data_IF_975259884589
#
_entry.id   IF_975259884589
#
_cell.length_a   1.000
_cell.length_b   1.000
_cell.length_c   1.000
_cell.angle_alpha   90.00
_cell.angle_beta   90.00
_cell.angle_gamma   90.00
#
_symmetry.space_group_name_H-M   'P 1'
#
loop_
_entity.id
_entity.type
_entity.pdbx_description
1 polymer ?
#
# COMPACT_ATOMS: atom_id res chain seq x y z
N UNK A 1 9.94 18.29 -13.02
CA UNK A 1 8.84 18.83 -13.93
C UNK A 1 9.17 18.34 -14.95
N UNK A 2 7.79 18.07 -15.73
CA UNK A 2 8.24 17.56 -17.08
C UNK A 2 8.72 18.05 -18.19
N UNK A 3 10.20 18.07 -18.74
CA UNK A 3 10.45 18.85 -19.59
C UNK A 3 10.87 18.27 -20.87
N UNK A 4 9.93 18.12 -21.87
CA UNK A 4 10.16 18.14 -23.46
C UNK A 4 11.47 18.12 -23.86
N UNK A 5 12.54 17.72 -24.14
CA UNK A 5 14.11 17.80 -24.71
C UNK A 5 13.85 17.34 -25.86
N UNK A 6 12.98 16.95 -26.96
CA UNK A 6 13.00 16.38 -27.94
C UNK A 6 12.48 16.81 -28.97
N UNK A 7 12.94 16.49 -30.34
CA UNK A 7 13.13 17.54 -31.67
C UNK A 7 11.59 17.07 -32.18
N UNK A 8 10.80 15.56 -31.77
CA UNK A 8 9.90 15.00 -32.64
C UNK A 8 8.60 14.74 -31.47
N UNK A 9 9.06 14.53 -30.27
CA UNK A 9 7.79 14.30 -29.41
C UNK A 9 6.94 15.85 -28.72
N UNK A 10 6.04 15.84 -28.92
CA UNK A 10 5.29 17.03 -28.17
C UNK A 10 4.74 16.82 -26.53
N UNK A 11 4.41 16.00 -26.11
CA UNK A 11 3.79 15.67 -24.93
C UNK A 11 4.58 14.36 -24.31
N UNK A 12 3.87 14.15 -22.85
CA UNK A 12 3.94 13.06 -22.27
C UNK A 12 2.30 12.16 -21.60
N UNK A 13 2.63 11.23 -21.36
CA UNK A 13 1.29 10.41 -20.36
C UNK A 13 2.01 9.87 -19.27
N UNK A 14 1.62 11.07 -18.08
CA UNK A 14 2.54 10.74 -17.09
C UNK A 14 1.85 10.14 -15.93
N UNK A 15 1.21 8.57 -16.18
CA UNK A 15 0.12 7.93 -15.59
C UNK A 15 0.59 8.01 -13.97
N UNK A 16 1.28 6.78 -13.89
CA UNK A 16 1.50 6.31 -11.84
C UNK A 16 2.04 7.61 -11.23
N UNK A 17 3.12 8.28 -12.12
CA UNK A 17 3.92 9.67 -12.02
C UNK A 17 2.79 10.53 -11.08
N UNK A 18 1.82 11.16 -11.91
CA UNK A 18 0.24 12.05 -10.97
C UNK A 18 -0.05 11.02 -10.15
N UNK A 19 -0.02 10.16 -9.58
CA UNK A 19 -0.76 9.45 -8.67
C UNK A 19 0.45 9.70 -7.23
N UNK A 20 1.80 9.94 -7.58
CA UNK A 20 3.38 10.40 -6.23
C UNK A 20 3.76 9.02 -6.69
N UNK A 21 3.88 8.09 -7.87
CA UNK A 21 4.38 7.15 -7.51
C UNK A 21 5.97 7.11 -8.62
N UNK A 22 6.95 6.33 -8.25
CA UNK A 22 7.87 6.92 -9.52
C UNK A 22 7.51 5.66 -10.60
N UNK A 23 7.73 5.48 -11.43
CA UNK A 23 7.52 4.50 -12.78
C UNK A 23 8.89 3.90 -12.85
N UNK A 24 10.16 4.39 -12.10
CA UNK A 24 11.08 3.57 -12.63
C UNK A 24 11.72 2.73 -11.28
N UNK A 25 12.78 1.82 -11.81
CA UNK A 25 13.07 0.50 -11.04
C UNK A 25 14.34 1.67 -10.10
N UNK A 26 14.25 1.42 -8.96
CA UNK A 26 15.82 1.71 -8.23
C UNK A 26 16.86 1.61 -8.56
N UNK A 27 17.31 0.41 -9.34
CA UNK A 27 18.74 0.45 -10.42
C UNK A 27 18.95 1.43 -11.19
N UNK A 28 17.84 2.34 -11.68
CA UNK A 28 17.86 3.43 -12.90
C UNK A 28 18.59 4.25 -12.74
N UNK A 29 19.39 5.31 -12.98
CA UNK A 29 20.36 6.48 -12.74
C UNK A 29 19.42 7.62 -12.56
N UNK A 30 18.30 7.63 -13.50
CA UNK A 30 16.68 8.50 -13.52
C UNK A 30 15.71 8.85 -12.16
N UNK A 31 15.82 7.12 -11.05
CA UNK A 31 15.20 7.00 -10.50
C UNK A 31 15.17 8.63 -9.20
N UNK A 32 15.85 9.26 -9.36
CA UNK A 32 15.97 10.05 -8.37
C UNK A 32 15.44 11.11 -8.49
N UNK A 33 14.93 11.34 -10.04
CA UNK A 33 13.93 12.47 -10.28
C UNK A 33 12.16 12.03 -10.00
N UNK A 34 12.33 10.87 -9.65
CA UNK A 34 10.82 10.31 -9.07
C UNK A 34 11.21 10.24 -7.36
N UNK A 35 11.92 10.85 -7.16
CA UNK A 35 11.98 10.54 -5.44
C UNK A 35 10.82 12.11 -4.51
N UNK A 36 10.87 12.73 -5.05
CA UNK A 36 10.01 14.02 -4.65
C UNK A 36 8.41 13.57 -5.21
N UNK A 37 8.21 12.70 -5.41
CA UNK A 37 6.82 12.32 -5.69
C UNK A 37 5.75 12.33 -4.43
N UNK A 38 4.69 12.77 -4.20
CA UNK A 38 3.98 12.28 -3.07
C UNK A 38 2.69 11.18 -3.28
N UNK A 39 2.62 10.52 -2.13
CA UNK A 39 1.39 9.05 -2.49
C UNK A 39 0.43 10.41 -2.92
N UNK A 40 -0.88 10.18 -4.00
CA UNK A 40 -2.56 10.89 -4.10
C UNK A 40 -2.99 10.11 -3.06
N UNK A 41 -2.69 9.02 -2.86
CA UNK A 41 -4.43 7.91 -2.11
C UNK A 41 -3.22 7.37 -1.09
N UNK A 42 -4.66 7.47 0.00
CA UNK A 42 -4.60 6.82 1.33
C UNK A 42 -5.53 5.75 1.92
N UNK A 43 -5.42 4.88 2.50
CA UNK A 43 -6.32 3.95 2.84
C UNK A 43 -6.70 4.04 4.24
N UNK A 44 -7.74 4.17 4.98
CA UNK A 44 -8.22 3.65 6.34
C UNK A 44 -8.86 3.26 6.99
N UNK A 45 -9.03 2.74 7.85
CA UNK A 45 -10.09 2.01 8.52
C UNK A 45 -10.04 2.03 10.18
N UNK A 46 -10.92 1.55 11.04
CA UNK A 46 -11.40 1.47 12.40
C UNK A 46 -11.58 0.35 12.93
N UNK A 47 -10.83 0.35 14.00
CA UNK A 47 -11.16 -0.67 15.14
C UNK A 47 -12.39 -0.92 15.41
N UNK A 48 -13.21 -2.19 15.03
CA UNK A 48 -14.55 -2.43 15.40
C UNK A 48 -14.84 -2.97 16.86
N UNK A 49 -13.67 -4.21 16.95
CA UNK A 49 -13.84 -5.13 17.89
C UNK A 49 -12.71 -5.60 18.07
N UNK A 50 -12.51 -5.92 19.32
CA UNK A 50 -11.28 -5.84 20.61
C UNK A 50 -11.36 -7.91 21.21
N UNK A 51 -10.58 -8.47 20.46
CA UNK A 51 -10.75 -9.66 21.15
C UNK A 51 -9.71 -10.14 22.21
N UNK A 52 -9.18 -10.66 23.23
CA UNK A 52 -8.72 -11.50 24.27
C UNK A 52 -8.58 -12.82 23.81
N UNK A 53 -7.64 -13.01 23.39
CA UNK A 53 -7.17 -14.66 22.84
C UNK A 53 -6.67 -15.31 24.36
N UNK A 54 -6.27 -16.76 24.64
CA UNK A 54 -5.62 -17.61 25.30
C UNK A 54 -4.91 -18.59 23.73
N UNK A 55 -3.77 -18.99 24.61
CA UNK A 55 -3.25 -20.13 23.60
C UNK A 55 -3.82 -21.22 22.74
N UNK A 56 -3.92 -21.20 21.93
CA UNK A 56 -4.70 -22.52 20.91
C UNK A 56 -6.04 -21.92 20.49
N UNK A 57 -6.54 -21.03 20.38
CA UNK A 57 -7.60 -20.08 19.98
C UNK A 57 -7.58 -19.54 18.68
N UNK A 58 -8.17 -20.04 17.55
CA UNK A 58 -8.18 -19.61 16.20
C UNK A 58 -8.62 -18.64 15.30
N UNK A 59 -8.31 -17.88 14.82
CA UNK A 59 -8.66 -16.16 13.99
C UNK A 59 -8.97 -16.84 12.54
N UNK A 60 -10.18 -16.51 12.27
CA UNK A 60 -10.54 -15.87 10.87
C UNK A 60 -11.05 -17.38 10.80
N UNK A 61 -11.71 -17.44 9.44
CA UNK A 61 -11.90 -18.87 8.59
C UNK A 61 -11.41 -20.17 8.68
N UNK A 62 -11.53 -21.41 9.11
CA UNK A 62 -10.56 -22.43 9.09
C UNK A 62 -9.66 -22.66 10.21
N UNK A 63 -9.99 -21.45 10.93
CA UNK A 63 -8.44 -21.47 11.89
C UNK A 63 -7.31 -21.50 11.79
N UNK A 64 -6.37 -21.21 10.51
CA UNK A 64 -5.18 -21.40 9.88
C UNK A 64 -4.71 -20.26 10.47
N UNK A 65 -4.52 -19.08 11.37
CA UNK A 65 -3.68 -19.00 12.69
C UNK A 65 -4.08 -18.90 13.69
N UNK A 66 -3.44 -19.50 14.84
CA UNK A 66 -3.87 -19.95 16.15
C UNK A 66 -2.55 -19.20 16.88
N UNK A 67 -3.46 -18.35 18.12
CA UNK A 67 -2.94 -18.00 19.00
C UNK A 67 -1.80 -19.12 19.83
N UNK A 68 0.29 -18.43 19.65
CA UNK A 68 0.79 -19.56 20.49
C UNK A 68 0.86 -19.03 21.98
N UNK A 69 0.72 -17.73 22.36
CA UNK A 69 0.21 -17.32 23.60
C UNK A 69 -0.74 -16.21 23.49
N UNK A 70 -0.75 -15.79 25.13
CA UNK A 70 -2.07 -14.33 25.08
C UNK A 70 -2.26 -13.53 24.23
N UNK A 71 -3.26 -13.52 23.39
CA UNK A 71 -3.10 -12.29 22.54
C UNK A 71 -4.03 -11.31 22.12
N UNK A 72 -3.75 -9.78 21.67
CA UNK A 72 -5.14 -9.62 21.78
C UNK A 72 -5.40 -9.30 20.24
N UNK A 73 -6.29 -9.40 19.41
CA UNK A 73 -6.88 -9.39 18.10
C UNK A 73 -7.76 -7.71 18.00
N UNK A 74 -7.59 -7.24 17.27
CA UNK A 74 -8.22 -6.14 16.75
C UNK A 74 -9.04 -6.89 15.13
N UNK A 75 -10.15 -6.41 15.10
CA UNK A 75 -10.87 -6.49 13.90
C UNK A 75 -11.22 -5.46 13.42
N UNK A 76 -10.68 -4.81 11.65
CA UNK A 76 -11.30 -3.91 10.81
C UNK A 76 -12.37 -4.35 10.01
N UNK A 77 -13.03 -3.51 9.88
CA UNK A 77 -14.15 -3.60 8.52
C UNK A 77 -13.48 -3.12 7.12
N UNK A 78 -12.67 -4.19 6.67
CA UNK A 78 -12.08 -3.93 5.25
C UNK A 78 -11.78 -5.24 5.41
N UNK A 79 -12.24 -6.07 3.91
CA UNK A 79 -12.11 -7.07 3.16
C UNK A 79 -11.00 -6.82 1.82
N UNK A 80 -11.62 -8.23 1.18
CA UNK A 80 -11.51 -8.40 -0.22
C UNK A 80 -12.45 -7.71 -1.01
N UNK A 81 -13.80 -7.08 -1.15
CA UNK A 81 -14.37 -6.49 -1.76
C UNK A 81 -14.44 -5.40 -1.83
N UNK A 82 -13.75 -4.15 -0.94
CA UNK A 82 -13.55 -2.97 -0.70
C UNK A 82 -12.70 -2.32 -1.64
#
# INVERSE_FOLDING_TARGET
>A
MFKIDDDFFNAYRPGIGLFGYNPLRSEDKAYVLGKKLKPAMSVRSRVVSIHNLQPGDGVSYNHTWKAGEKARVATIPFGYAE
#
